data_IF_427469275482
#
_entry.id   IF_427469275482
#
_cell.length_a   1.000
_cell.length_b   1.000
_cell.length_c   1.000
_cell.angle_alpha   90.00
_cell.angle_beta   90.00
_cell.angle_gamma   90.00
#
_symmetry.space_group_name_H-M   'P 1'
#
loop_
_entity.id
_entity.type
_entity.pdbx_description
1 polymer ?
#
# COMPACT_ATOMS: atom_id res chain seq x y z
N UNK A 1 47.56 -10.35 28.71
CA UNK A 1 46.16 -10.10 29.05
C UNK A 1 45.96 -8.70 28.30
N UNK A 2 46.62 -8.06 27.14
CA UNK A 2 46.13 -7.28 26.65
C UNK A 2 45.69 -7.26 25.01
N UNK A 3 45.92 -8.48 24.90
CA UNK A 3 45.40 -9.16 23.23
C UNK A 3 43.68 -9.96 23.53
N UNK A 4 43.40 -10.11 24.44
CA UNK A 4 42.15 -10.83 24.65
C UNK A 4 40.96 -9.49 24.77
N UNK A 5 41.36 -8.30 24.83
CA UNK A 5 39.96 -7.44 25.02
C UNK A 5 40.10 -6.80 23.40
N UNK A 6 40.98 -6.99 22.50
CA UNK A 6 40.54 -6.70 20.89
C UNK A 6 39.54 -8.19 20.48
N UNK A 7 39.40 -9.11 20.80
CA UNK A 7 38.61 -10.13 19.99
C UNK A 7 37.23 -9.82 20.73
N UNK A 8 36.90 -9.26 22.00
CA UNK A 8 35.35 -9.33 22.26
C UNK A 8 34.52 -7.83 21.45
N UNK A 9 35.50 -7.04 20.79
CA UNK A 9 34.48 -5.72 20.20
C UNK A 9 34.06 -6.31 18.56
N UNK A 10 34.52 -7.49 17.95
CA UNK A 10 33.75 -8.12 16.65
C UNK A 10 32.56 -8.81 16.73
N UNK A 11 32.16 -9.08 17.71
CA UNK A 11 31.07 -10.32 17.94
C UNK A 11 29.81 -9.30 17.79
N UNK A 12 30.04 -7.91 17.73
CA UNK A 12 28.54 -7.20 17.90
C UNK A 12 27.76 -6.39 16.22
N UNK A 13 28.14 -7.02 15.40
CA UNK A 13 27.83 -6.75 13.80
C UNK A 13 27.41 -7.68 13.08
N UNK A 14 26.59 -8.52 13.48
CA UNK A 14 25.64 -9.45 13.10
C UNK A 14 24.25 -9.81 13.52
N UNK A 15 23.67 -8.74 13.98
CA UNK A 15 21.95 -8.39 14.86
C UNK A 15 21.77 -8.32 12.96
N UNK A 16 21.92 -9.12 11.90
CA UNK A 16 20.95 -9.30 10.85
C UNK A 16 19.69 -9.23 11.70
N UNK A 17 18.84 -8.00 11.81
CA UNK A 17 17.37 -8.21 11.96
C UNK A 17 16.76 -8.51 10.72
N UNK A 18 16.60 -9.88 10.57
CA UNK A 18 15.51 -10.47 9.69
C UNK A 18 13.89 -8.73 10.12
N UNK A 19 13.72 -8.28 9.13
CA UNK A 19 12.73 -7.60 9.31
C UNK A 19 11.61 -8.03 8.80
N UNK A 20 11.12 -9.21 9.41
CA UNK A 20 9.99 -10.62 8.95
C UNK A 20 9.12 -8.92 9.30
N UNK A 21 8.86 -8.14 8.83
CA UNK A 21 7.33 -8.01 8.71
C UNK A 21 6.13 -8.44 8.18
N UNK A 22 6.08 -9.37 9.67
CA UNK A 22 4.70 -9.91 9.57
C UNK A 22 3.82 -8.97 9.60
N UNK A 23 3.41 -8.11 8.43
CA UNK A 23 2.25 -7.36 7.98
C UNK A 23 1.24 -7.82 8.93
N UNK A 24 0.80 -7.46 9.93
CA UNK A 24 -0.52 -7.81 10.23
C UNK A 24 -1.36 -8.51 9.37
N UNK A 25 -1.60 -9.48 9.43
CA UNK A 25 -2.47 -10.22 8.03
C UNK A 25 -3.54 -9.89 7.71
N UNK A 26 -3.30 -8.98 6.92
CA UNK A 26 -4.51 -8.56 6.19
C UNK A 26 -5.46 -10.05 5.63
N UNK A 27 -6.29 -9.65 6.82
CA UNK A 27 -7.40 -11.23 7.02
C UNK A 27 -7.77 -11.01 5.57
N UNK A 28 -7.83 -12.26 4.63
CA UNK A 28 -8.51 -12.18 3.76
C UNK A 28 -9.94 -12.20 4.18
N UNK A 29 -10.93 -11.30 3.56
CA UNK A 29 -11.77 -11.92 3.90
C UNK A 29 -12.64 -13.02 3.03
N UNK A 30 -14.03 -13.31 3.86
CA UNK A 30 -14.63 -14.58 3.26
C UNK A 30 -14.97 -14.04 2.00
N UNK A 31 -14.75 -15.45 0.77
CA UNK A 31 -15.09 -14.54 -0.49
C UNK A 31 -14.61 -14.17 -1.38
N UNK A 32 -13.51 -13.46 -0.89
CA UNK A 32 -12.22 -12.67 -1.81
C UNK A 32 -11.15 -13.78 -2.75
N UNK A 33 -10.81 -13.02 -3.52
CA UNK A 33 -9.81 -14.21 -4.17
C UNK A 33 -8.51 -14.23 -3.67
N UNK A 34 -7.71 -14.61 -3.74
CA UNK A 34 -5.77 -14.88 -3.05
C UNK A 34 -5.14 -14.82 -4.41
N UNK A 35 -5.31 -13.83 -5.32
CA UNK A 35 -4.46 -14.29 -6.61
C UNK A 35 -3.11 -13.00 -6.40
N UNK A 36 -2.25 -13.36 -7.15
CA UNK A 36 -0.62 -12.21 -8.09
C UNK A 36 -1.83 -11.44 -8.66
N UNK A 37 -2.45 -9.82 -8.05
CA UNK A 37 -3.14 -9.30 -8.46
C UNK A 37 -1.94 -7.94 -9.40
N UNK A 38 -2.47 -7.37 -10.62
CA UNK A 38 -1.95 -6.92 -11.26
C UNK A 38 -3.16 -5.42 -11.61
N UNK A 39 -2.26 -4.50 -12.03
CA UNK A 39 -2.64 -3.04 -12.25
C UNK A 39 -4.04 -3.29 -13.00
N UNK A 40 -3.46 -3.45 -14.56
CA UNK A 40 -3.77 -3.71 -15.57
C UNK A 40 -5.30 -4.37 -15.38
N UNK A 41 -5.46 -6.00 -14.76
CA UNK A 41 -6.03 -7.28 -15.15
C UNK A 41 -7.02 -6.40 -13.72
N UNK A 42 -6.70 -6.33 -12.67
CA UNK A 42 -7.20 -6.51 -11.27
C UNK A 42 -7.52 -5.07 -10.67
N UNK A 43 -6.66 -3.95 -10.66
CA UNK A 43 -7.00 -3.13 -9.93
C UNK A 43 -7.15 -2.29 -10.42
N UNK A 44 -7.14 -1.57 -11.77
CA UNK A 44 -7.59 -0.56 -12.51
C UNK A 44 -9.21 -0.68 -12.44
N UNK A 45 -10.16 -1.63 -12.29
CA UNK A 45 -11.24 -0.86 -12.26
C UNK A 45 -12.00 -0.51 -10.96
N UNK A 46 -10.71 -1.10 -9.56
CA UNK A 46 -10.98 -0.79 -8.72
C UNK A 46 -11.15 0.55 -8.36
N UNK A 47 -9.76 1.18 -8.97
CA UNK A 47 -9.24 2.53 -8.75
C UNK A 47 -10.19 3.27 -9.33
N UNK A 48 -10.95 3.07 -10.70
CA UNK A 48 -12.10 3.81 -11.40
C UNK A 48 -13.41 3.46 -10.53
N UNK A 49 -13.38 2.47 -9.94
CA UNK A 49 -14.61 2.41 -8.73
C UNK A 49 -14.51 3.96 -7.73
N UNK A 50 -13.53 3.50 -7.47
CA UNK A 50 -13.37 4.31 -5.74
C UNK A 50 -12.20 5.60 -6.03
N UNK A 51 -11.87 5.33 -7.17
CA UNK A 51 -10.75 6.83 -6.67
C UNK A 51 -10.69 8.01 -8.16
N UNK A 52 -11.03 7.48 -9.24
CA UNK A 52 -10.11 8.27 -10.24
C UNK A 52 -11.44 8.94 -11.16
N UNK A 53 -12.53 8.38 -10.46
CA UNK A 53 -13.90 9.32 -10.87
C UNK A 53 -13.69 11.05 -11.31
N UNK A 54 -14.76 11.51 -12.43
CA UNK A 54 -14.10 12.68 -13.08
C UNK A 54 -13.95 14.13 -12.17
N UNK A 55 -14.68 13.79 -10.75
CA UNK A 55 -15.02 15.34 -10.27
C UNK A 55 -13.61 14.90 -9.11
N UNK A 56 -12.86 14.14 -8.50
CA UNK A 56 -11.91 13.79 -7.84
C UNK A 56 -10.45 13.84 -8.08
N UNK A 57 -10.03 12.25 -8.19
CA UNK A 57 -8.42 11.96 -9.07
C UNK A 57 -8.63 11.66 -10.22
N UNK A 58 -9.31 12.62 -11.17
CA UNK A 58 -9.16 12.82 -12.32
C UNK A 58 -8.48 14.04 -12.66
N UNK A 59 -7.88 13.82 -14.53
CA UNK A 59 -7.52 15.14 -15.25
C UNK A 59 -8.49 16.20 -14.83
N UNK A 60 -8.43 17.40 -13.86
CA UNK A 60 -9.04 18.22 -14.08
C UNK A 60 -10.22 18.23 -12.72
N UNK A 61 -9.81 17.09 -12.21
CA UNK A 61 -11.09 16.83 -10.53
C UNK A 61 -10.19 17.82 -9.70
N UNK A 62 -11.14 17.62 -8.08
CA UNK A 62 -10.77 18.22 -6.95
C UNK A 62 -9.35 17.41 -6.46
N UNK A 63 -8.92 15.78 -6.82
CA UNK A 63 -7.87 15.29 -6.01
C UNK A 63 -6.39 16.18 -6.63
N UNK A 64 -5.68 16.65 -5.73
CA UNK A 64 -4.33 17.09 -6.00
C UNK A 64 -3.43 16.05 -6.71
N UNK A 65 -3.87 14.57 -7.16
CA UNK A 65 -3.11 13.86 -8.16
C UNK A 65 -4.25 13.08 -9.27
N UNK A 66 -3.89 13.39 -10.45
CA UNK A 66 -4.92 12.48 -11.62
C UNK A 66 -3.99 10.73 -11.53
N UNK A 67 -4.66 10.12 -10.98
CA UNK A 67 -4.88 8.69 -11.23
C UNK A 67 -5.76 7.62 -12.00
N UNK A 68 -5.39 8.76 -13.06
CA UNK A 68 -5.86 7.91 -14.77
C UNK A 68 -4.27 7.31 -15.31
N UNK A 69 -3.31 7.57 -14.42
CA UNK A 69 -2.41 7.62 -14.96
C UNK A 69 -1.47 7.00 -13.81
N UNK A 70 -1.28 5.44 -13.86
CA UNK A 70 -0.73 4.60 -13.20
C UNK A 70 0.75 4.82 -12.53
N UNK A 71 1.44 5.80 -13.26
CA UNK A 71 2.61 6.24 -12.69
C UNK A 71 2.60 7.49 -11.41
N UNK A 72 1.41 8.08 -11.59
CA UNK A 72 1.54 8.74 -10.71
C UNK A 72 0.41 8.01 -9.49
N UNK A 73 -0.02 7.35 -9.33
CA UNK A 73 -0.94 6.14 -8.42
C UNK A 73 1.01 5.35 -7.54
N UNK A 74 1.59 4.96 -8.53
CA UNK A 74 2.72 4.37 -8.04
C UNK A 74 3.73 5.50 -7.61
N UNK A 75 3.97 6.73 -8.06
CA UNK A 75 4.84 7.58 -6.99
C UNK A 75 3.89 7.77 -5.74
N UNK A 76 2.81 8.01 -5.61
CA UNK A 76 2.01 7.78 -4.16
C UNK A 76 1.73 6.96 -3.02
N UNK A 77 2.04 5.25 -3.89
CA UNK A 77 2.10 4.29 -3.21
C UNK A 77 3.75 4.42 -2.54
N UNK A 78 4.61 5.21 -3.80
CA UNK A 78 5.95 4.49 -2.91
C UNK A 78 6.57 5.84 -1.98
N UNK A 79 5.59 6.82 -1.61
CA UNK A 79 5.80 7.75 -0.52
C UNK A 79 5.00 7.25 0.59
N UNK A 80 3.96 6.53 0.33
CA UNK A 80 3.01 5.91 1.46
C UNK A 80 2.09 6.78 1.67
N UNK A 81 1.79 7.75 1.04
CA UNK A 81 0.83 8.86 1.08
C UNK A 81 -0.92 8.21 0.31
N UNK A 82 -0.68 7.11 -0.54
CA UNK A 82 -1.42 6.44 -0.90
C UNK A 82 -2.12 5.82 0.10
N UNK A 83 -1.77 4.45 0.75
CA UNK A 83 -2.22 3.81 1.68
C UNK A 83 -2.59 4.70 3.16
N UNK A 84 -1.78 5.72 3.03
CA UNK A 84 -2.07 6.75 4.57
C UNK A 84 -3.56 7.13 4.88
N UNK A 85 -4.02 7.29 3.91
CA UNK A 85 -5.61 8.10 3.12
C UNK A 85 -6.09 6.63 3.37
N UNK A 86 -5.93 5.69 3.07
CA UNK A 86 -6.79 4.53 3.08
C UNK A 86 -7.02 3.91 4.54
N UNK A 87 -6.31 3.95 5.51
CA UNK A 87 -5.81 3.48 6.79
C UNK A 87 -6.90 4.40 8.15
N UNK A 88 -7.23 5.81 7.36
CA UNK A 88 -7.69 6.69 8.13
C UNK A 88 -8.74 6.07 8.72
N UNK A 89 -9.68 6.42 9.25
CA UNK A 89 -10.63 6.56 10.35
C UNK A 89 -11.73 7.24 9.08
N UNK A 90 -13.01 6.64 9.12
CA UNK A 90 -14.30 7.58 7.95
C UNK A 90 -14.55 8.98 8.62
N UNK A 91 -13.95 8.94 9.60
CA UNK A 91 -14.73 10.89 10.38
C UNK A 91 -13.57 11.73 10.29
N UNK A 92 -12.16 10.94 9.57
CA UNK A 92 -11.00 11.98 9.26
C UNK A 92 -11.35 12.68 7.80
N UNK A 93 -10.91 13.81 8.12
CA UNK A 93 -11.47 14.41 7.04
C UNK A 93 -10.91 14.61 5.99
N UNK A 94 -9.52 13.86 5.59
CA UNK A 94 -8.58 13.04 4.96
C UNK A 94 -8.36 11.98 4.36
N UNK A 95 -9.32 11.04 5.30
CA UNK A 95 -9.95 10.03 4.58
C UNK A 95 -9.95 9.45 3.47
N UNK A 96 -9.75 8.53 2.65
CA UNK A 96 -10.30 8.45 1.10
C UNK A 96 -10.57 7.21 0.96
N UNK A 97 -11.55 6.85 0.65
CA UNK A 97 -12.29 7.45 -0.17
C UNK A 97 -13.22 8.45 0.38
N UNK A 98 -13.61 9.61 0.12
CA UNK A 98 -14.73 10.74 1.50
C UNK A 98 -15.92 9.83 2.05
N UNK A 99 -15.62 9.78 3.64
CA UNK A 99 -16.97 9.63 4.03
C UNK A 99 -17.26 7.78 3.59
N UNK A 100 -16.86 7.20 2.72
CA UNK A 100 -17.20 5.72 2.34
C UNK A 100 -16.20 4.73 3.22
N UNK A 101 -16.55 3.48 3.14
CA UNK A 101 -16.13 2.35 3.49
C UNK A 101 -15.57 1.68 2.06
N UNK A 102 -14.75 1.60 1.89
CA UNK A 102 -14.61 0.54 0.32
C UNK A 102 -15.20 -0.52 0.54
N UNK A 103 -15.53 -1.46 0.04
CA UNK A 103 -15.52 -2.65 -0.16
C UNK A 103 -14.50 -3.82 0.45
N UNK A 104 -14.43 -4.58 1.31
CA UNK A 104 -13.69 -5.14 1.75
C UNK A 104 -12.64 -6.35 1.19
N UNK A 105 -13.20 -6.89 -0.09
CA UNK A 105 -12.61 -7.67 -0.75
C UNK A 105 -11.85 -6.50 -1.99
N UNK A 106 -12.30 -4.97 -2.54
CA UNK A 106 -11.49 -4.49 -2.94
C UNK A 106 -10.28 -3.99 -2.58
N UNK A 107 -10.75 -3.27 -1.37
CA UNK A 107 -10.11 -2.95 0.06
C UNK A 107 -8.58 -4.01 0.10
N UNK A 108 -8.97 -5.29 0.00
CA UNK A 108 -8.03 -6.36 0.09
C UNK A 108 -7.51 -7.03 -0.92
N UNK A 109 -7.56 -6.50 -1.82
CA UNK A 109 -7.32 -6.59 -3.04
C UNK A 109 -6.42 -5.15 -3.70
N UNK A 110 -6.84 -4.34 -3.33
CA UNK A 110 -5.83 -2.89 -3.43
C UNK A 110 -4.19 -3.44 -2.10
N UNK A 111 -4.36 -3.34 -1.37
CA UNK A 111 -3.69 -3.57 -0.12
C UNK A 111 -2.67 -4.78 -0.88
N UNK A 112 -3.15 -5.81 -0.72
CA UNK A 112 -2.49 -6.81 -1.08
C UNK A 112 -1.77 -6.73 -2.72
N UNK A 113 -2.13 -6.22 -3.50
CA UNK A 113 -1.17 -5.33 -4.77
C UNK A 113 -0.19 -4.84 -4.38
N UNK A 114 -0.45 -3.75 -3.22
CA UNK A 114 0.29 -2.79 -2.90
C UNK A 114 1.80 -3.64 -2.43
N UNK A 115 1.60 -4.16 -1.23
CA UNK A 115 2.65 -5.67 -0.95
C UNK A 115 3.40 -5.94 -1.75
N UNK A 116 2.23 -6.76 -2.46
CA UNK A 116 3.35 -7.22 -4.05
C UNK A 116 4.07 -6.61 -5.12
N UNK A 117 3.98 -5.25 -4.72
CA UNK A 117 5.10 -4.57 -4.93
C UNK A 117 4.68 -3.60 -6.31
N UNK A 118 3.12 -3.41 -6.35
CA UNK A 118 2.30 -2.77 -7.52
C UNK A 118 2.58 -3.48 -8.39
N UNK A 119 2.69 -4.53 -8.83
CA UNK A 119 3.12 -4.78 -10.29
C UNK A 119 2.01 -4.59 -11.44
N UNK A 120 2.31 -3.64 -12.28
CA UNK A 120 1.46 -2.97 -13.57
C UNK A 120 1.01 -4.42 -14.51
N UNK A 121 1.81 -5.40 -14.80
CA UNK A 121 1.23 -6.32 -15.96
C UNK A 121 1.58 -7.90 -15.06
#
# INVERSE_FOLDING_TARGET
MKLYLLLIFQVILISSCTKDSESIILAKPLGCDSMAFTYDSHIKPIIQANCNFPACHATGGEGSYDYTNYAVIAARIRNGSFEQRLHLPIEDPLHMPKDIRMNPCELYSLLTWIKQGYPQN
#
